data_IF_510917909551
#
_entry.id   IF_510917909551
#
_cell.length_a   1.000
_cell.length_b   1.000
_cell.length_c   1.000
_cell.angle_alpha   90.00
_cell.angle_beta   90.00
_cell.angle_gamma   90.00
#
_symmetry.space_group_name_H-M   'P 1'
#
loop_
_entity.id
_entity.type
_entity.pdbx_description
1 polymer ?
#
# COMPACT_ATOMS: atom_id res chain seq x y z
N UNK A 1 -17.23 -41.71 43.57
CA UNK A 1 -17.14 -43.13 43.96
C UNK A 1 -17.79 -43.81 42.49
N UNK A 2 -16.71 -44.74 41.68
CA UNK A 2 -17.52 -45.51 40.50
C UNK A 2 -18.08 -44.81 39.31
N UNK A 3 -17.07 -45.61 38.14
CA UNK A 3 -17.86 -45.66 36.79
C UNK A 3 -18.71 -46.55 36.87
N UNK A 4 -19.17 -46.86 35.75
CA UNK A 4 -19.84 -48.17 34.74
C UNK A 4 -20.04 -47.66 33.45
N UNK A 5 -19.60 -47.83 32.14
CA UNK A 5 -19.05 -49.30 31.43
C UNK A 5 -19.80 -48.74 30.28
N UNK A 6 -19.56 -48.66 29.51
CA UNK A 6 -19.93 -48.99 27.75
C UNK A 6 -19.65 -50.56 27.32
N UNK A 7 -20.78 -50.92 26.60
CA UNK A 7 -20.21 -52.13 25.87
C UNK A 7 -21.21 -52.40 24.46
N UNK A 8 -20.00 -52.65 23.41
CA UNK A 8 -20.65 -52.83 22.34
C UNK A 8 -21.63 -53.76 21.23
N UNK A 9 -21.95 -53.46 20.53
CA UNK A 9 -23.05 -54.26 19.47
C UNK A 9 -22.48 -53.57 18.16
N UNK A 10 -21.46 -55.10 17.49
CA UNK A 10 -22.11 -56.02 16.57
C UNK A 10 -22.68 -55.28 15.42
N UNK A 11 -21.89 -55.60 14.10
CA UNK A 11 -22.28 -57.09 13.14
C UNK A 11 -21.90 -57.22 11.71
N UNK A 12 -21.45 -58.72 11.88
CA UNK A 12 -20.76 -59.03 10.70
C UNK A 12 -21.77 -59.65 10.29
N UNK A 13 -21.90 -59.23 8.54
CA UNK A 13 -22.80 -60.39 7.71
C UNK A 13 -21.55 -60.76 6.57
N UNK A 14 -21.93 -61.69 5.65
CA UNK A 14 -20.70 -62.76 4.85
C UNK A 14 -22.00 -62.62 4.35
N UNK A 15 -21.48 -62.43 2.66
CA UNK A 15 -21.34 -63.70 1.38
C UNK A 15 -22.63 -62.79 0.77
N UNK A 16 -22.20 -62.94 -0.87
CA UNK A 16 -22.73 -64.12 -1.79
C UNK A 16 -21.40 -63.34 -3.10
N UNK A 17 -20.96 -64.04 -3.82
CA UNK A 17 -20.32 -63.63 -5.00
C UNK A 17 -20.70 -64.49 -6.48
N UNK A 18 -20.68 -63.96 -7.11
CA UNK A 18 -21.02 -63.53 -9.14
C UNK A 18 -19.34 -63.47 -9.77
N UNK A 19 -19.17 -64.66 -9.93
CA UNK A 19 -17.72 -64.41 -11.00
C UNK A 19 -18.37 -63.89 -12.31
N UNK A 20 -17.49 -62.65 -12.74
CA UNK A 20 -17.59 -62.24 -14.57
C UNK A 20 -16.38 -61.86 -14.83
N UNK A 21 -15.97 -62.93 -15.31
CA UNK A 21 -14.38 -62.70 -15.90
C UNK A 21 -14.28 -61.68 -17.29
N UNK A 22 -14.29 -60.46 -17.09
CA UNK A 22 -13.95 -59.52 -18.20
C UNK A 22 -12.67 -59.45 -18.57
N UNK A 23 -12.18 -59.40 -19.39
CA UNK A 23 -10.90 -59.24 -20.03
C UNK A 23 -10.49 -57.35 -19.71
N UNK A 24 -9.71 -57.25 -18.42
CA UNK A 24 -9.02 -55.77 -18.10
C UNK A 24 -8.19 -55.66 -18.38
N UNK A 25 -7.88 -54.12 -18.93
CA UNK A 25 -6.73 -53.24 -19.71
C UNK A 25 -5.89 -53.04 -18.27
N UNK A 26 -4.89 -53.36 -17.96
CA UNK A 26 -4.29 -53.05 -17.04
C UNK A 26 -4.68 -51.22 -17.11
N UNK A 27 -5.01 -51.00 -15.60
CA UNK A 27 -4.90 -49.15 -15.62
C UNK A 27 -3.37 -48.80 -14.83
N UNK A 28 -2.56 -48.07 -15.96
CA UNK A 28 -1.71 -48.13 -15.19
C UNK A 28 -1.59 -46.61 -14.03
N UNK A 29 -1.14 -46.50 -12.48
CA UNK A 29 -1.80 -46.15 -11.72
C UNK A 29 -0.90 -44.53 -12.19
N UNK A 30 -1.91 -43.48 -12.27
CA UNK A 30 -1.40 -42.22 -12.29
C UNK A 30 -1.03 -41.84 -11.29
N UNK A 31 -0.67 -41.10 -11.45
CA UNK A 31 0.87 -40.80 -9.92
C UNK A 31 0.06 -39.28 -10.32
N UNK A 32 -0.59 -38.92 -9.15
CA UNK A 32 -1.04 -37.34 -9.16
C UNK A 32 0.55 -36.80 -8.88
N UNK A 33 0.79 -35.34 -8.98
CA UNK A 33 2.36 -34.74 -8.92
C UNK A 33 2.13 -34.52 -7.95
N UNK A 34 3.30 -34.20 -6.87
CA UNK A 34 3.19 -34.26 -5.50
C UNK A 34 3.18 -32.34 -6.19
N UNK A 35 2.89 -32.08 -4.60
CA UNK A 35 2.34 -30.30 -4.73
C UNK A 35 4.05 -29.56 -4.61
N UNK A 36 4.46 -28.78 -5.91
CA UNK A 36 5.79 -28.38 -6.25
C UNK A 36 5.12 -26.92 -5.16
N UNK A 37 6.60 -27.50 -4.35
CA UNK A 37 6.77 -26.69 -2.81
C UNK A 37 6.95 -25.31 -3.62
N UNK A 38 6.13 -24.30 -2.91
CA UNK A 38 6.24 -22.95 -3.53
C UNK A 38 7.95 -22.75 -2.13
N UNK A 39 9.01 -21.92 -3.14
CA UNK A 39 10.19 -21.88 -2.34
C UNK A 39 9.40 -20.44 -1.67
N UNK A 40 10.09 -20.68 -0.31
CA UNK A 40 9.96 -19.85 0.94
C UNK A 40 10.58 -17.88 0.10
N UNK A 41 9.59 -16.98 0.35
CA UNK A 41 9.84 -15.69 -0.23
C UNK A 41 11.33 -15.23 0.54
N UNK A 42 12.53 -14.71 -0.53
CA UNK A 42 13.38 -14.11 0.08
C UNK A 42 13.62 -13.42 1.19
N UNK A 43 14.68 -13.69 1.78
CA UNK A 43 15.03 -13.11 2.95
C UNK A 43 14.65 -11.61 3.12
N UNK A 44 14.49 -11.02 4.15
CA UNK A 44 14.14 -9.57 4.18
C UNK A 44 15.84 -8.89 4.32
N UNK A 45 15.89 -8.28 3.18
CA UNK A 45 17.37 -7.20 3.63
C UNK A 45 17.28 -6.81 5.68
N UNK A 46 18.78 -6.18 5.96
CA UNK A 46 18.87 -6.14 7.16
C UNK A 46 19.00 -4.81 7.23
N UNK A 47 18.29 -4.47 8.53
CA UNK A 47 18.19 -3.00 8.72
C UNK A 47 19.54 -2.33 8.95
N UNK A 48 19.54 -1.17 8.42
CA UNK A 48 20.75 -0.50 7.96
C UNK A 48 21.00 0.55 9.72
N UNK A 49 21.98 0.50 10.18
CA UNK A 49 22.80 0.86 11.26
C UNK A 49 22.68 2.64 11.61
N UNK A 50 22.78 3.21 10.30
CA UNK A 50 22.64 4.66 10.22
C UNK A 50 20.59 4.86 10.90
N UNK A 51 20.27 4.36 10.00
CA UNK A 51 18.41 4.42 10.25
C UNK A 51 17.98 4.07 11.54
N UNK A 52 18.80 3.08 12.38
CA UNK A 52 18.34 2.43 13.54
C UNK A 52 18.94 3.40 14.44
N UNK A 53 19.87 4.12 13.79
CA UNK A 53 20.48 5.24 15.08
C UNK A 53 19.58 6.74 15.04
N UNK A 54 19.22 6.76 13.71
CA UNK A 54 18.53 8.01 13.66
C UNK A 54 16.87 7.98 14.03
N UNK A 55 16.24 6.68 14.41
CA UNK A 55 15.36 6.03 15.17
C UNK A 55 15.10 6.06 16.66
N UNK A 56 16.24 5.94 17.29
CA UNK A 56 16.74 6.09 18.64
C UNK A 56 16.83 7.28 19.17
N UNK A 57 17.03 8.28 17.67
CA UNK A 57 16.67 9.94 18.70
C UNK A 57 15.59 10.85 17.95
N UNK A 58 14.66 9.78 17.22
CA UNK A 58 13.39 10.49 16.57
C UNK A 58 11.95 10.11 17.36
N UNK A 59 11.92 9.51 18.87
CA UNK A 59 11.03 9.48 19.38
C UNK A 59 10.01 8.91 19.28
N UNK A 60 10.04 7.81 18.62
CA UNK A 60 8.95 6.86 18.37
C UNK A 60 10.01 5.55 17.49
N UNK A 61 9.20 4.76 16.87
CA UNK A 61 9.12 4.03 15.46
C UNK A 61 9.27 4.98 14.23
N UNK A 62 10.14 4.07 13.49
CA UNK A 62 10.93 4.69 11.78
C UNK A 62 10.33 3.25 10.47
N UNK A 63 10.20 3.38 10.11
CA UNK A 63 9.93 2.42 9.01
C UNK A 63 10.58 3.05 8.02
N UNK A 64 11.28 2.65 7.49
CA UNK A 64 12.20 2.60 5.66
C UNK A 64 12.44 1.85 4.94
N UNK A 65 12.06 2.00 3.80
CA UNK A 65 12.30 1.16 2.79
C UNK A 65 12.50 2.02 1.59
N UNK A 66 13.87 1.79 0.69
CA UNK A 66 14.06 2.24 -0.32
C UNK A 66 14.77 1.23 -1.45
N UNK A 67 14.04 1.63 -2.62
CA UNK A 67 14.32 0.57 -3.43
C UNK A 67 15.27 1.32 -4.72
N UNK A 68 16.60 0.93 -5.17
CA UNK A 68 16.95 1.56 -6.47
C UNK A 68 16.06 0.99 -7.75
N UNK A 69 15.89 1.16 -8.74
CA UNK A 69 14.65 0.00 -9.39
C UNK A 69 16.02 0.00 -10.85
N UNK A 70 17.42 0.29 -10.65
CA UNK A 70 18.03 0.37 -11.49
C UNK A 70 19.17 -0.90 -11.48
N UNK A 71 19.71 -1.18 -9.93
CA UNK A 71 20.33 -1.95 -9.53
C UNK A 71 19.67 -3.23 -9.22
N UNK A 72 18.24 -2.82 -8.45
CA UNK A 72 17.88 -3.73 -7.15
C UNK A 72 18.18 -3.25 -5.93
N UNK A 73 19.14 -2.69 -5.64
CA UNK A 73 19.84 -2.43 -4.13
C UNK A 73 18.73 -1.48 -3.36
N UNK A 74 18.69 -2.30 -2.21
CA UNK A 74 17.37 -1.97 -1.30
C UNK A 74 18.53 -1.17 0.05
N UNK A 75 17.92 -0.57 0.41
CA UNK A 75 17.76 -0.12 2.18
C UNK A 75 17.06 -0.17 2.76
N UNK A 76 16.81 -0.98 4.22
CA UNK A 76 15.62 -0.53 4.77
C UNK A 76 15.77 -0.89 6.18
N UNK A 77 14.79 -0.09 7.03
CA UNK A 77 14.68 -0.56 8.85
C UNK A 77 13.02 -0.68 8.95
N UNK A 78 13.00 -1.54 9.62
CA UNK A 78 11.55 -2.17 10.17
C UNK A 78 10.56 -2.46 8.68
N UNK A 79 10.78 -2.50 7.68
CA UNK A 79 10.32 -2.60 5.98
C UNK A 79 9.24 -3.39 6.33
N UNK A 80 9.45 -4.24 6.66
CA UNK A 80 8.05 -5.25 7.20
C UNK A 80 7.21 -5.28 8.07
N UNK A 81 7.32 -4.23 9.16
CA UNK A 81 6.54 -3.68 10.14
C UNK A 81 5.36 -2.96 9.43
N UNK A 82 4.19 -3.05 10.22
CA UNK A 82 2.94 -2.69 10.02
C UNK A 82 2.99 -1.12 10.26
N UNK A 83 2.69 0.24 9.76
CA UNK A 83 2.76 1.18 10.13
C UNK A 83 1.28 1.88 9.13
N UNK A 84 0.90 2.97 10.01
CA UNK A 84 -0.70 3.52 9.87
C UNK A 84 -0.21 4.51 8.19
N UNK A 85 -1.39 3.96 7.42
CA UNK A 85 -0.98 4.53 6.17
C UNK A 85 -1.45 6.25 6.01
N UNK A 86 -2.41 6.99 6.69
CA UNK A 86 -2.59 7.43 6.88
C UNK A 86 -2.90 8.42 5.33
N UNK A 87 -3.01 10.03 5.05
CA UNK A 87 -3.23 9.83 3.94
C UNK A 87 -2.17 9.41 2.55
N UNK A 88 -1.09 8.84 3.01
CA UNK A 88 -0.08 7.99 1.74
C UNK A 88 -1.54 7.03 1.03
N UNK A 89 -2.47 6.85 1.55
CA UNK A 89 -3.62 5.69 1.30
C UNK A 89 -4.33 6.20 0.29
N UNK A 90 -4.07 7.65 -0.39
CA UNK A 90 -4.83 8.24 -1.62
C UNK A 90 -4.05 7.88 -3.07
N UNK A 91 -2.32 7.61 -2.55
CA UNK A 91 -1.88 6.91 -3.82
C UNK A 91 -2.46 5.97 -4.33
N UNK A 92 -2.47 4.69 -3.47
CA UNK A 92 -3.16 3.51 -4.71
C UNK A 92 -4.65 3.58 -4.59
N UNK A 93 -5.07 4.73 -3.74
CA UNK A 93 -6.88 4.34 -4.24
C UNK A 93 -7.05 5.14 -5.30
N UNK A 94 -5.63 6.37 -5.91
CA UNK A 94 -6.63 7.15 -7.29
C UNK A 94 -5.50 5.82 -7.92
N UNK A 95 -4.82 5.77 -7.80
CA UNK A 95 -4.26 4.36 -8.93
C UNK A 95 -5.05 3.28 -9.26
N UNK A 96 -6.16 2.87 -8.53
CA UNK A 96 -7.07 2.25 -8.43
C UNK A 96 -8.01 2.64 -9.64
N UNK A 97 -8.91 3.66 -8.60
CA UNK A 97 -9.18 4.12 -10.26
C UNK A 97 -8.98 4.83 -11.21
N UNK A 98 -7.60 5.10 -11.80
CA UNK A 98 -6.99 4.55 -12.92
C UNK A 98 -6.74 3.78 -13.70
N UNK A 99 -6.92 2.20 -13.13
CA UNK A 99 -6.97 0.85 -13.24
C UNK A 99 -8.45 0.79 -14.02
N UNK A 100 -9.31 1.21 -12.75
CA UNK A 100 -10.96 1.11 -13.35
C UNK A 100 -11.12 2.21 -14.67
N UNK A 101 -10.66 3.24 -14.90
CA UNK A 101 -10.80 3.54 -16.44
C UNK A 101 -10.19 3.00 -17.45
N UNK A 102 -9.36 2.14 -17.18
CA UNK A 102 -8.54 1.69 -18.25
C UNK A 102 -9.32 0.89 -19.52
N UNK A 103 -10.83 0.23 -18.23
CA UNK A 103 -11.96 -0.42 -19.31
C UNK A 103 -13.02 0.43 -19.33
N UNK A 104 -13.45 1.60 -18.80
CA UNK A 104 -14.04 2.89 -18.98
C UNK A 104 -13.76 4.08 -19.04
N UNK A 105 -13.36 4.26 -20.66
CA UNK A 105 -13.30 5.17 -20.84
C UNK A 105 -13.40 6.32 -20.35
N UNK A 106 -14.74 7.34 -20.49
CA UNK A 106 -15.47 8.11 -19.66
C UNK A 106 -15.30 8.30 -18.83
N UNK A 107 -14.71 7.79 -17.45
CA UNK A 107 -14.97 7.30 -16.41
C UNK A 107 -14.25 8.95 -15.60
N UNK A 108 -13.04 9.25 -16.40
CA UNK A 108 -12.59 10.35 -15.33
C UNK A 108 -13.07 11.42 -16.42
N UNK A 109 -13.65 11.80 -16.58
CA UNK A 109 -14.67 13.20 -16.97
C UNK A 109 -15.95 12.91 -16.67
N UNK A 110 -16.21 12.00 -16.05
CA UNK A 110 -17.65 11.51 -15.49
C UNK A 110 -17.49 12.74 -14.31
N UNK A 111 -18.92 13.39 -14.12
CA UNK A 111 -19.16 14.53 -13.09
C UNK A 111 -19.54 13.98 -11.90
N UNK A 112 -18.85 14.02 -10.86
CA UNK A 112 -19.38 13.74 -9.77
C UNK A 112 -20.13 14.85 -9.01
N UNK A 113 -21.36 15.01 -8.35
CA UNK A 113 -22.03 15.93 -7.84
C UNK A 113 -21.98 15.33 -6.12
N UNK A 114 -22.27 16.06 -5.32
CA UNK A 114 -22.00 16.13 -3.95
C UNK A 114 -22.56 17.69 -3.13
N UNK A 115 -23.05 17.66 -2.13
CA UNK A 115 -23.96 18.65 -1.32
C UNK A 115 -22.47 18.96 -0.27
N UNK A 116 -23.02 20.06 0.27
CA UNK A 116 -22.61 20.30 2.08
C UNK A 116 -21.91 18.86 2.64
N UNK A 117 -23.13 18.10 3.06
CA UNK A 117 -22.94 17.14 3.67
C UNK A 117 -22.04 16.07 3.40
N UNK A 118 -21.19 16.31 2.26
CA UNK A 118 -20.20 15.15 2.13
C UNK A 118 -18.83 15.69 2.51
N UNK A 119 -18.80 17.21 3.01
CA UNK A 119 -17.35 17.95 3.26
C UNK A 119 -16.99 17.57 4.65
N UNK A 120 -15.68 17.78 4.43
CA UNK A 120 -14.55 16.71 5.65
C UNK A 120 -14.37 18.19 5.52
N UNK A 121 -13.57 18.57 6.76
CA UNK A 121 -12.55 19.58 7.96
C UNK A 121 -11.80 19.90 6.87
N UNK A 122 -11.10 18.70 6.38
CA UNK A 122 -9.89 19.22 5.43
C UNK A 122 -10.48 19.15 3.85
N UNK A 123 -10.85 20.15 3.45
CA UNK A 123 -11.10 19.57 2.12
C UNK A 123 -11.30 21.12 0.93
N UNK A 124 -9.89 21.24 0.66
CA UNK A 124 -9.99 22.99 0.18
C UNK A 124 -10.25 22.84 -1.14
N UNK A 125 -10.03 22.18 -1.99
CA UNK A 125 -10.66 22.29 -3.11
C UNK A 125 -12.06 21.53 -3.60
N UNK A 126 -12.55 20.42 -3.00
CA UNK A 126 -13.86 20.19 -3.28
C UNK A 126 -15.17 21.08 -2.52
N UNK A 127 -14.25 21.73 -1.14
CA UNK A 127 -15.40 23.25 -0.70
C UNK A 127 -15.77 23.77 -2.04
N UNK A 128 -14.68 24.24 -2.87
CA UNK A 128 -14.75 25.47 -3.18
C UNK A 128 -15.66 24.88 -5.12
N UNK A 129 -15.65 23.87 -4.58
CA UNK A 129 -16.67 23.01 -5.97
C UNK A 129 -18.15 22.55 -6.14
N UNK A 130 -18.54 22.55 -4.63
CA UNK A 130 -19.99 22.29 -4.22
C UNK A 130 -20.66 22.52 -5.18
N UNK A 131 -21.04 23.98 -5.62
CA UNK A 131 -22.26 23.63 -6.65
C UNK A 131 -22.26 23.31 -7.70
N UNK A 132 -21.12 23.03 -8.68
CA UNK A 132 -20.62 22.34 -9.73
C UNK A 132 -20.01 21.14 -9.84
N UNK A 133 -19.70 20.67 -8.52
CA UNK A 133 -19.24 19.59 -8.40
C UNK A 133 -17.81 18.89 -9.26
N UNK A 134 -17.13 18.14 -9.94
CA UNK A 134 -15.89 17.67 -10.00
C UNK A 134 -16.03 16.72 -10.86
N UNK A 135 -14.87 16.53 -11.66
CA UNK A 135 -14.82 15.42 -12.52
C UNK A 135 -14.08 14.36 -11.95
N UNK A 136 -13.95 13.78 -12.07
CA UNK A 136 -13.31 12.16 -11.35
C UNK A 136 -11.68 11.97 -11.75
N UNK A 137 -11.32 12.91 -12.66
CA UNK A 137 -9.57 13.59 -12.94
C UNK A 137 -9.40 13.95 -11.78
N UNK A 138 -10.41 15.47 -11.72
CA UNK A 138 -10.15 16.84 -10.62
C UNK A 138 -10.40 15.76 -9.09
N UNK A 139 -11.31 14.88 -9.03
CA UNK A 139 -11.23 14.65 -7.45
C UNK A 139 -9.47 13.62 -6.94
N UNK A 140 -9.44 13.23 -8.32
CA UNK A 140 -8.14 12.66 -8.20
C UNK A 140 -6.53 13.39 -7.97
N UNK A 141 -6.69 14.15 -8.61
CA UNK A 141 -5.89 15.56 -8.41
C UNK A 141 -5.71 15.97 -7.57
N UNK A 142 -7.58 16.86 -7.03
CA UNK A 142 -7.42 16.83 -5.38
C UNK A 142 -6.61 15.84 -4.10
N UNK A 143 -6.90 14.97 -4.77
CA UNK A 143 -6.70 13.61 -3.40
C UNK A 143 -5.07 13.95 -3.23
N UNK A 144 -4.46 14.12 -4.64
CA UNK A 144 -2.69 13.66 -4.80
C UNK A 144 -2.35 14.89 -4.02
N UNK A 145 -2.69 15.85 -5.02
CA UNK A 145 -1.97 16.97 -5.08
C UNK A 145 -1.74 18.30 -3.69
N UNK A 146 -2.90 18.25 -3.16
CA UNK A 146 -3.43 18.81 -1.98
C UNK A 146 -3.93 17.97 -0.46
N UNK A 147 -4.42 16.58 -0.92
CA UNK A 147 -4.70 16.14 0.15
C UNK A 147 -6.09 16.28 0.82
N UNK A 148 -7.11 16.81 -0.70
CA UNK A 148 -8.00 16.55 -0.15
C UNK A 148 -9.16 15.41 0.27
N UNK A 149 -9.61 15.43 1.57
CA UNK A 149 -10.27 14.20 2.34
C UNK A 149 -11.60 14.49 1.45
N UNK A 150 -12.59 14.79 1.27
CA UNK A 150 -13.75 14.82 0.94
C UNK A 150 -13.24 13.99 -0.57
N UNK A 151 -12.79 14.76 -1.42
CA UNK A 151 -12.36 13.72 -3.18
C UNK A 151 -11.60 12.33 -2.39
N UNK A 152 -11.13 12.12 -1.69
CA UNK A 152 -10.50 10.91 -1.07
C UNK A 152 -12.21 10.00 -1.16
N UNK A 153 -13.07 10.69 -0.03
CA UNK A 153 -14.06 9.74 0.27
C UNK A 153 -14.91 9.42 -1.50
N UNK A 154 -15.59 10.46 -2.33
CA UNK A 154 -15.33 10.22 -3.18
C UNK A 154 -15.56 9.41 -4.28
N UNK A 155 -14.16 9.32 -3.94
CA UNK A 155 -13.04 8.21 -4.88
C UNK A 155 -13.76 6.54 -4.30
N UNK A 156 -13.62 6.44 -3.09
CA UNK A 156 -14.23 5.62 -2.25
C UNK A 156 -15.52 5.27 -2.44
N UNK A 157 -16.28 5.98 -2.55
CA UNK A 157 -17.16 5.89 -3.23
C UNK A 157 -17.51 5.04 -4.56
N UNK A 158 -17.22 5.86 -5.55
CA UNK A 158 -17.46 5.63 -6.37
C UNK A 158 -17.04 3.94 -6.69
N UNK A 159 -15.81 3.76 -6.38
CA UNK A 159 -15.19 2.58 -6.42
C UNK A 159 -15.82 1.09 -5.56
N UNK A 160 -17.18 1.66 -4.71
CA UNK A 160 -17.31 0.83 -3.95
C UNK A 160 -17.01 0.40 -2.72
N UNK A 161 -16.19 1.08 -2.22
CA UNK A 161 -15.27 1.07 -0.83
C UNK A 161 -14.36 0.70 -0.62
N UNK A 162 -13.90 0.73 0.54
CA UNK A 162 -12.22 0.91 1.05
C UNK A 162 -11.70 -0.59 0.19
N UNK A 163 -12.57 -1.77 0.22
CA UNK A 163 -12.46 -3.18 0.16
C UNK A 163 -11.84 -3.03 -1.38
N UNK A 164 -12.23 -2.46 -2.19
CA UNK A 164 -11.87 -2.30 -3.46
C UNK A 164 -10.32 -2.11 -4.16
N UNK A 165 -10.08 -0.66 -2.89
CA UNK A 165 -8.39 -0.49 -3.11
C UNK A 165 -7.95 -1.94 -2.37
N UNK A 166 -8.03 -2.43 -1.12
CA UNK A 166 -7.49 -3.48 -1.09
C UNK A 166 -7.53 -4.45 -2.54
N UNK A 167 -8.91 -5.08 -2.81
CA UNK A 167 -8.84 -5.89 -4.13
C UNK A 167 -7.93 -5.58 -4.85
N UNK A 168 -7.51 -3.73 -5.43
CA UNK A 168 -6.77 -3.89 -6.66
C UNK A 168 -4.91 -3.57 -6.17
N UNK A 169 -4.70 -3.53 -4.61
CA UNK A 169 -3.50 -3.88 -4.18
C UNK A 169 -3.38 -5.21 -4.22
N UNK A 170 -4.03 -6.15 -3.89
CA UNK A 170 -4.15 -7.82 -3.65
C UNK A 170 -3.72 -8.07 -5.19
N UNK A 171 -4.25 -7.60 -6.95
CA UNK A 171 -3.95 -8.12 -7.87
C UNK A 171 -2.58 -6.74 -8.24
N UNK A 172 -2.20 -6.56 -7.55
CA UNK A 172 -0.35 -5.98 -8.07
C UNK A 172 0.18 -7.36 -6.89
N UNK A 173 -0.65 -7.73 -6.53
CA UNK A 173 0.78 -9.16 -5.70
C UNK A 173 1.29 -8.82 -4.80
N UNK A 174 0.57 -7.73 -3.72
CA UNK A 174 0.70 -7.01 -2.54
C UNK A 174 -0.25 -8.07 -1.30
N UNK A 175 0.09 -9.11 -0.18
CA UNK A 175 -0.48 -9.40 0.44
C UNK A 175 -0.72 -8.96 1.55
N UNK A 176 -0.63 -7.79 2.01
CA UNK A 176 -0.04 -6.97 3.22
C UNK A 176 -1.42 -5.31 3.63
N UNK A 177 -1.03 -5.07 2.52
CA UNK A 177 -2.01 -3.49 2.74
C UNK A 177 -2.96 -3.58 2.50
N UNK A 178 -4.02 -2.99 3.13
CA UNK A 178 -5.12 -3.54 3.71
C UNK A 178 -5.83 -1.86 4.04
N UNK A 179 -7.39 -1.48 3.45
CA UNK A 179 -8.28 -0.42 3.72
C UNK A 179 -9.32 -0.63 3.98
N UNK A 180 -9.39 -0.42 5.19
CA UNK A 180 -10.63 -0.94 6.07
C UNK A 180 -12.01 0.73 6.19
N UNK A 181 -11.32 1.44 6.14
CA UNK A 181 -12.45 2.65 6.69
C UNK A 181 -12.02 4.22 5.66
N UNK A 182 -12.63 5.12 5.75
CA UNK A 182 -12.68 6.37 4.53
C UNK A 182 -11.95 7.46 5.90
N UNK A 183 -11.51 8.51 5.27
CA UNK A 183 -11.55 9.87 5.94
C UNK A 183 -12.99 10.39 6.79
N UNK A 184 -12.75 10.99 8.21
CA UNK A 184 -10.87 10.78 8.55
C UNK A 184 -10.73 9.98 9.37
N UNK A 185 -11.26 8.93 9.74
CA UNK A 185 -11.14 7.65 10.68
C UNK A 185 -10.16 6.75 10.50
N UNK A 186 -9.71 6.56 8.75
CA UNK A 186 -8.33 6.03 8.33
C UNK A 186 -7.03 6.44 9.21
N UNK A 187 -7.16 8.00 9.52
CA UNK A 187 -6.32 8.33 10.41
C UNK A 187 -5.79 8.27 11.72
N UNK A 188 -6.82 7.12 12.21
CA UNK A 188 -6.68 6.70 13.82
C UNK A 188 -6.12 5.55 13.78
N UNK A 189 -5.15 5.24 14.44
CA UNK A 189 -4.61 3.64 14.89
C UNK A 189 -5.48 4.30 16.90
N UNK A 190 -6.22 2.55 16.81
CA UNK A 190 -6.90 2.91 18.03
C UNK A 190 -5.75 1.78 19.08
N UNK A 191 -4.96 1.26 18.83
CA UNK A 191 -3.72 0.50 19.35
C UNK A 191 -2.54 -0.28 18.88
N UNK A 192 -1.62 -0.19 19.70
CA UNK A 192 -0.45 -1.34 18.56
C UNK A 192 -0.88 -2.59 17.67
N UNK A 193 -1.71 -2.78 18.39
CA UNK A 193 -2.64 -4.20 17.45
C UNK A 193 -3.65 -3.70 16.31
N UNK A 194 -3.89 -2.85 16.03
CA UNK A 194 -4.71 -2.25 15.31
C UNK A 194 -4.08 -2.32 13.45
N UNK A 195 -4.18 -3.67 12.87
CA UNK A 195 -3.74 -3.37 11.53
C UNK A 195 -4.35 -2.57 10.41
N UNK A 196 -5.86 -1.91 10.63
CA UNK A 196 -6.80 -1.41 9.49
C UNK A 196 -6.07 -0.21 9.19
N UNK A 197 -6.27 -0.21 7.80
CA UNK A 197 -5.77 1.19 6.92
C UNK A 197 -4.31 1.20 7.38
N UNK A 198 -3.17 -0.02 7.33
CA UNK A 198 -2.06 -0.03 7.40
C UNK A 198 -1.34 -0.86 5.90
N UNK A 199 0.25 -0.58 5.72
CA UNK A 199 0.47 -1.28 5.13
C UNK A 199 2.54 -1.27 5.62
N UNK A 200 2.88 -2.12 4.89
CA UNK A 200 4.61 -1.89 5.42
C UNK A 200 5.18 -1.31 4.53
N UNK A 201 6.72 -1.03 4.60
CA UNK A 201 7.18 0.14 3.57
C UNK A 201 7.75 -0.40 3.06
N UNK A 202 8.31 -1.35 2.82
CA UNK A 202 8.27 -2.62 1.74
C UNK A 202 7.22 -2.84 0.68
N UNK A 203 5.56 -3.38 1.46
CA UNK A 203 4.99 -3.73 0.59
C UNK A 203 4.20 -2.37 -0.67
N UNK A 204 4.57 -0.93 0.25
CA UNK A 204 3.72 -0.01 -0.50
C UNK A 204 4.58 0.51 -1.14
N UNK A 205 6.00 0.43 -1.24
CA UNK A 205 7.22 0.44 -2.58
C UNK A 205 6.99 -0.36 -3.58
N UNK A 206 6.40 -1.63 -3.56
CA UNK A 206 6.14 -2.48 -4.44
C UNK A 206 5.03 -1.86 -5.31
N UNK A 207 3.90 -1.73 -4.29
CA UNK A 207 2.60 -0.63 -5.03
C UNK A 207 3.41 0.34 -5.79
N UNK A 208 4.29 0.96 -5.26
CA UNK A 208 4.00 2.46 -6.72
C UNK A 208 4.52 2.27 -6.89
N UNK A 209 6.18 0.90 -6.80
CA UNK A 209 6.69 0.27 -8.18
C UNK A 209 5.84 -0.14 -9.54
N UNK A 210 5.00 -0.66 -8.70
CA UNK A 210 4.39 -1.07 -9.42
C UNK A 210 3.55 0.06 -10.65
N UNK A 211 2.36 0.51 -9.88
CA UNK A 211 1.77 1.50 -11.01
C UNK A 211 2.76 2.72 -11.35
N UNK A 212 3.95 3.46 -10.82
CA UNK A 212 4.25 4.07 -11.71
C UNK A 212 6.01 3.60 -12.69
N UNK A 213 6.23 2.49 -12.57
CA UNK A 213 7.43 2.38 -13.49
C UNK A 213 6.65 0.93 -13.95
N UNK A 214 6.17 0.11 -13.51
CA UNK A 214 5.73 -1.31 -14.61
C UNK A 214 4.37 -1.09 -14.91
N UNK A 215 3.44 -2.45 -15.17
CA UNK A 215 2.62 -2.57 -15.59
C UNK A 215 1.26 -2.89 -15.02
N UNK A 216 1.42 -2.21 -13.97
CA UNK A 216 0.17 -1.86 -12.56
C UNK A 216 -0.78 -1.25 -13.27
N UNK A 217 -0.29 -0.21 -14.31
CA UNK A 217 -1.12 0.40 -14.72
C UNK A 217 -0.96 0.44 -16.40
N UNK A 218 -2.05 0.58 -17.13
CA UNK A 218 -1.85 1.28 -18.69
C UNK A 218 -0.87 2.73 -18.73
N UNK A 219 0.20 2.88 -19.54
CA UNK A 219 0.94 3.47 -19.80
C UNK A 219 0.11 5.40 -19.66
N UNK A 220 -0.98 5.53 -20.44
CA UNK A 220 -1.36 6.71 -19.97
C UNK A 220 -2.01 7.52 -18.37
N UNK A 221 -2.60 5.97 -17.77
CA UNK A 221 -2.53 6.24 -16.34
C UNK A 221 -1.20 6.55 -15.25
N UNK A 222 -0.37 5.40 -15.68
CA UNK A 222 0.94 5.81 -14.99
C UNK A 222 1.59 7.07 -15.16
N UNK A 223 1.54 7.65 -16.14
CA UNK A 223 2.17 8.97 -17.04
C UNK A 223 1.45 10.08 -15.89
N UNK A 224 -0.01 10.25 -15.48
CA UNK A 224 -1.10 11.05 -15.23
C UNK A 224 -0.46 10.68 -13.39
N UNK A 225 -0.86 9.29 -13.48
CA UNK A 225 -0.48 9.28 -11.59
C UNK A 225 0.55 9.69 -11.30
N UNK A 226 1.90 9.87 -11.32
CA UNK A 226 3.47 9.97 -11.43
C UNK A 226 3.47 11.70 -11.67
N UNK A 227 2.32 12.27 -12.77
CA UNK A 227 2.22 13.67 -13.15
C UNK A 227 1.72 14.40 -11.75
N UNK A 228 0.41 13.82 -11.10
CA UNK A 228 0.18 14.38 -9.77
C UNK A 228 1.00 14.08 -8.68
N UNK A 229 1.30 12.98 -8.38
CA UNK A 229 2.68 13.07 -7.31
C UNK A 229 3.23 14.07 -7.51
N UNK A 230 4.12 14.47 -8.61
CA UNK A 230 5.26 15.06 -9.15
C UNK A 230 4.34 17.04 -8.71
N UNK A 231 3.65 16.63 -8.98
CA UNK A 231 2.73 18.52 -8.83
C UNK A 231 2.37 18.26 -6.89
N UNK A 232 2.11 17.56 -6.36
CA UNK A 232 2.29 17.09 -5.18
C UNK A 232 2.75 18.80 -4.00
N UNK A 233 2.17 19.12 -3.06
CA UNK A 233 2.43 20.34 -2.39
C UNK A 233 2.45 20.17 -0.84
N UNK A 234 2.42 18.89 -0.42
CA UNK A 234 2.03 18.31 0.76
C UNK A 234 3.73 17.80 1.18
N UNK A 235 4.61 17.97 0.98
CA UNK A 235 5.91 17.07 0.79
C UNK A 235 6.82 17.43 0.54
N UNK A 236 7.06 19.35 0.46
CA UNK A 236 8.17 19.71 0.48
C UNK A 236 9.01 19.38 1.44
N UNK A 237 8.60 19.76 2.79
CA UNK A 237 9.55 19.54 3.85
C UNK A 237 10.10 18.13 4.58
N UNK A 238 9.40 17.31 3.38
CA UNK A 238 10.03 15.43 3.87
C UNK A 238 10.72 15.00 3.15
N UNK A 239 10.33 14.09 2.37
CA UNK A 239 10.81 13.50 1.26
C UNK A 239 11.99 14.08 -0.01
N UNK A 240 11.37 15.40 -0.05
CA UNK A 240 11.73 16.83 -0.75
C UNK A 240 12.85 17.30 -0.40
N UNK A 241 13.00 17.49 0.52
CA UNK A 241 13.98 18.14 1.40
C UNK A 241 15.60 17.25 1.94
N UNK A 242 15.34 15.89 1.89
CA UNK A 242 16.80 14.90 2.40
C UNK A 242 16.88 14.67 0.44
N UNK A 243 16.82 14.87 -0.64
CA UNK A 243 17.56 15.01 -1.90
C UNK A 243 18.39 15.91 -2.38
N UNK A 244 19.16 15.37 -2.96
CA UNK A 244 19.73 16.47 -4.22
C UNK A 244 18.96 17.65 -5.07
N UNK A 245 19.28 18.71 -5.20
CA UNK A 245 18.83 19.78 -5.66
C UNK A 245 18.74 19.15 -7.15
N UNK A 246 17.52 19.61 -7.79
CA UNK A 246 17.14 19.62 -9.21
C UNK A 246 16.96 17.82 -9.31
N UNK A 247 16.86 17.04 -8.26
CA UNK A 247 16.12 15.79 -8.41
C UNK A 247 14.29 16.21 -8.32
N UNK A 248 13.63 15.21 -9.43
CA UNK A 248 12.16 15.62 -9.09
C UNK A 248 11.58 14.94 -8.01
N UNK A 249 10.95 14.84 -7.78
CA UNK A 249 10.28 14.14 -6.44
C UNK A 249 8.65 13.61 -7.06
N UNK A 250 8.00 13.05 -7.04
CA UNK A 250 6.69 12.31 -7.35
C UNK A 250 6.37 11.75 -5.21
N UNK A 251 5.73 12.54 -4.83
CA UNK A 251 5.39 12.12 -3.20
C UNK A 251 3.81 12.04 -2.79
N UNK A 252 3.54 11.29 -1.99
CA UNK A 252 2.20 11.70 -1.20
C UNK A 252 3.06 11.42 0.31
N UNK A 253 2.21 12.03 0.81
CA UNK A 253 2.56 12.59 2.38
C UNK A 253 1.26 11.66 3.45
N UNK A 254 1.29 11.69 4.01
CA UNK A 254 0.25 11.25 5.10
C UNK A 254 0.38 11.75 6.76
N UNK A 255 -0.28 12.24 7.82
CA UNK A 255 -0.62 12.72 8.80
C UNK A 255 -1.79 11.84 9.97
N UNK A 256 -1.45 11.17 10.83
CA UNK A 256 -1.81 10.39 11.39
C UNK A 256 -2.44 11.47 12.69
N UNK A 257 -3.18 10.66 13.45
CA UNK A 257 -4.00 11.70 14.91
C UNK A 257 -3.11 11.21 16.23
N UNK A 258 -2.41 10.50 15.89
CA UNK A 258 -0.92 10.58 16.90
C UNK A 258 0.49 11.30 16.46
N UNK A 259 -0.08 12.13 16.00
CA UNK A 259 1.68 13.12 15.29
C UNK A 259 2.34 11.44 14.25
N UNK A 260 1.55 10.55 13.64
CA UNK A 260 2.33 9.98 12.78
C UNK A 260 2.62 10.96 11.56
N UNK A 261 3.70 11.08 11.08
CA UNK A 261 4.04 11.78 9.96
C UNK A 261 4.68 10.73 8.76
N UNK A 262 4.17 10.48 7.64
CA UNK A 262 4.52 9.39 6.87
C UNK A 262 4.99 10.52 5.27
N UNK A 263 5.23 9.45 4.51
CA UNK A 263 5.92 9.92 3.21
C UNK A 263 6.36 9.10 2.30
N UNK A 264 5.93 8.94 0.72
CA UNK A 264 6.16 7.90 -0.25
C UNK A 264 5.96 8.26 -1.62
N UNK A 265 6.68 7.73 -2.37
CA UNK A 265 6.59 8.27 -3.40
C UNK A 265 8.30 7.59 -4.71
N UNK A 266 8.40 8.66 -5.38
CA UNK A 266 9.20 8.07 -6.48
C UNK A 266 9.97 8.93 -6.11
N UNK A 267 11.49 8.97 -6.71
CA UNK A 267 12.52 9.99 -6.86
C UNK A 267 13.04 10.00 -8.41
N UNK A 268 13.32 10.79 -8.90
CA UNK A 268 13.44 10.72 -10.54
C UNK A 268 15.04 11.46 -10.79
N UNK A 269 15.92 10.97 -10.25
CA UNK A 269 17.10 11.72 -10.91
C UNK A 269 17.59 11.63 -12.29
N UNK A 270 17.75 12.75 -12.89
CA UNK A 270 18.20 13.19 -14.16
C UNK A 270 19.10 11.93 -14.96
N UNK A 271 20.19 11.29 -14.59
CA UNK A 271 21.20 10.64 -15.41
C UNK A 271 21.40 8.92 -14.40
N UNK A 272 19.74 8.45 -14.18
CA UNK A 272 20.00 7.26 -13.21
C UNK A 272 18.53 6.55 -13.12
N UNK A 273 18.16 5.64 -13.25
CA UNK A 273 17.09 4.92 -12.61
C UNK A 273 16.44 5.34 -11.85
N UNK A 274 15.04 5.71 -11.43
CA UNK A 274 13.98 6.28 -10.42
C UNK A 274 15.16 5.38 -8.88
N UNK A 275 14.88 5.93 -8.19
CA UNK A 275 14.25 5.30 -6.14
C UNK A 275 12.71 5.70 -5.67
N UNK A 276 12.36 4.20 -5.63
CA UNK A 276 11.12 3.74 -4.71
C UNK A 276 11.24 3.91 -3.58
N UNK A 277 10.61 4.90 -2.70
CA UNK A 277 10.70 5.14 -1.36
C UNK A 277 9.43 4.93 -0.82
N UNK A 278 9.63 4.44 0.78
CA UNK A 278 8.33 5.48 1.71
C UNK A 278 9.42 5.32 3.01
N UNK A 279 9.03 6.09 4.04
CA UNK A 279 9.39 6.55 5.19
C UNK A 279 7.82 6.39 6.25
N UNK A 280 7.82 5.99 7.20
CA UNK A 280 6.50 6.10 7.87
C UNK A 280 7.64 6.55 9.52
N UNK A 281 6.49 7.19 10.19
CA UNK A 281 6.68 7.48 11.59
C UNK A 281 5.74 7.57 12.69
N UNK A 282 6.09 6.63 13.86
CA UNK A 282 4.94 6.18 15.04
C UNK A 282 5.18 6.41 16.02
N UNK A 283 5.43 8.51 16.33
CA UNK A 283 6.25 8.99 17.47
C UNK A 283 5.49 8.67 18.87
N UNK A 284 6.28 8.40 20.03
CA UNK A 284 5.72 8.32 21.11
C UNK A 284 4.78 9.51 21.77
N UNK A 285 5.34 10.57 21.47
CA UNK A 285 4.30 11.81 21.44
C UNK A 285 3.71 12.50 20.65
N UNK A 286 2.16 12.25 20.72
CA UNK A 286 1.35 12.86 19.47
C UNK A 286 1.43 14.34 19.31
N UNK A 287 2.27 15.39 19.91
CA UNK A 287 2.66 16.45 19.60
C UNK A 287 3.61 16.43 19.11
N UNK A 288 4.57 15.91 18.70
CA UNK A 288 6.12 15.82 18.25
C UNK A 288 6.12 16.17 16.85
N UNK A 289 6.76 17.22 16.55
CA UNK A 289 7.13 17.60 15.74
C UNK A 289 8.08 17.83 14.92
N UNK A 290 8.89 16.48 15.10
CA UNK A 290 10.10 15.72 14.49
C UNK A 290 10.04 14.77 13.06
N UNK A 291 8.54 14.75 12.91
CA UNK A 291 8.26 13.96 11.93
C UNK A 291 8.97 14.35 10.56
N UNK A 292 8.43 15.63 10.16
CA UNK A 292 8.84 16.35 8.67
C UNK A 292 10.47 15.89 8.51
N UNK A 293 11.58 16.43 9.85
CA UNK A 293 13.24 16.34 9.89
C UNK A 293 13.73 14.56 9.48
N UNK A 294 12.45 13.73 10.47
CA UNK A 294 12.92 12.69 10.38
C UNK A 294 12.69 12.07 8.76
N UNK A 295 11.71 11.96 8.61
CA UNK A 295 11.24 12.07 7.01
C UNK A 295 12.75 12.42 6.06
N UNK A 296 13.00 13.61 6.09
CA UNK A 296 14.20 13.98 5.26
C UNK A 296 15.94 13.67 5.88
N UNK A 297 15.60 13.46 6.92
CA UNK A 297 17.35 13.05 7.42
C UNK A 297 17.20 11.49 7.00
N UNK A 298 15.70 10.51 7.02
CA UNK A 298 16.47 8.86 6.58
C UNK A 298 16.25 8.96 4.98
N UNK A 299 15.84 10.18 4.51
CA UNK A 299 15.70 9.98 2.85
C UNK A 299 17.46 10.24 2.44
N UNK A 300 18.03 11.09 3.09
CA UNK A 300 19.08 11.94 2.71
C UNK A 300 20.02 10.42 2.92
N UNK A 301 19.99 9.65 4.25
CA UNK A 301 20.64 8.49 4.60
C UNK A 301 20.53 7.19 3.39
N UNK A 302 18.91 7.07 2.91
CA UNK A 302 19.32 6.37 1.90
C UNK A 302 19.71 6.67 0.54
N UNK A 303 19.74 7.61 0.16
CA UNK A 303 19.77 8.28 -0.90
C UNK A 303 21.24 7.92 -0.54
N UNK A 304 22.08 8.74 0.26
CA UNK A 304 23.25 8.48 0.11
C UNK A 304 24.02 6.59 -0.11
N UNK A 305 23.23 6.08 0.78
CA UNK A 305 23.71 4.97 0.56
C UNK A 305 23.86 3.95 -0.90
N UNK A 306 22.78 4.32 -1.37
CA UNK A 306 22.42 4.13 -2.82
C UNK A 306 22.72 5.05 -4.22
N UNK A 307 23.36 6.33 -3.86
CA UNK A 307 23.94 6.76 -5.13
C UNK A 307 25.33 7.13 -4.93
N UNK A 308 26.09 6.49 -4.11
CA UNK A 308 27.21 6.97 -3.66
C UNK A 308 28.08 5.83 -3.94
N UNK A 309 27.45 4.48 -5.10
CA UNK A 309 28.02 3.56 -5.16
C UNK A 309 28.35 3.60 -6.86
#
# INVERSE_FOLDING_TARGET
MNQRRITRRSMLTATLGAALTGCGIPATPTTSPAPVAVPPPPAAPPDDLNLIALEGRSGGRLGVHVLDTGTGATVSHRGRERFLMASTAKLPLTAAVLDRATNEPALLDRLVRYGPEALLEYAPVTTQNVATGMTVADLCDAALTVSDNTAANLLLDLLGGPAAVTTFVRGLGDPTTRFDRTEPELNVSTSPDDERDTTTPAAIVGIIRAVTLSDGLAPAGRDRLTAWLVASTTGDATIRAGIPAGWAVGDKTGTGAQGERNDVGIILPPDRAPLVLAVFTDPDDPDSTAGNATIAEATAIAVRLLVSQ
#
